data_IF_624731474785
#
_entry.id   IF_624731474785
#
_cell.length_a   1.000
_cell.length_b   1.000
_cell.length_c   1.000
_cell.angle_alpha   90.00
_cell.angle_beta   90.00
_cell.angle_gamma   90.00
#
_symmetry.space_group_name_H-M   'P 1'
#
loop_
_entity.id
_entity.type
_entity.pdbx_description
1 polymer ?
#
# COMPACT_ATOMS: atom_id res chain seq x y z
N UNK A 1 -12.57 1.24 10.74
CA UNK A 1 -12.10 2.87 10.29
C UNK A 1 -12.04 2.37 8.63
N UNK A 2 -12.41 3.66 7.96
CA UNK A 2 -12.72 3.87 6.66
C UNK A 2 -11.06 3.85 6.16
N UNK A 3 -11.03 3.23 4.61
CA UNK A 3 -9.66 3.27 4.33
C UNK A 3 -10.13 3.88 3.05
N UNK A 4 -9.25 5.33 2.58
CA UNK A 4 -9.14 5.76 1.68
C UNK A 4 -8.18 5.70 0.69
N UNK A 5 -7.77 5.62 -0.72
CA UNK A 5 -6.83 5.72 -1.50
C UNK A 5 -6.60 6.97 -1.81
N UNK A 6 -5.42 7.67 -1.74
CA UNK A 6 -5.09 9.36 -2.36
C UNK A 6 -5.00 8.74 -3.90
N UNK A 7 -5.10 9.62 -4.43
CA UNK A 7 -5.34 9.63 -5.63
C UNK A 7 -3.55 9.52 -6.45
N UNK A 8 -2.58 9.49 -5.84
CA UNK A 8 -1.13 9.14 -6.10
C UNK A 8 -0.83 8.16 -6.13
N UNK A 9 -1.47 7.93 -4.74
CA UNK A 9 -1.18 6.15 -4.49
C UNK A 9 -2.13 5.22 -5.45
N UNK A 10 -3.11 5.58 -5.87
CA UNK A 10 -4.13 4.59 -6.66
C UNK A 10 -3.36 4.46 -8.35
N UNK A 11 -2.87 5.81 -8.40
CA UNK A 11 -1.74 5.88 -10.17
C UNK A 11 -0.79 4.99 -9.72
N UNK A 12 0.11 4.88 -8.58
CA UNK A 12 1.36 4.13 -8.49
C UNK A 12 1.00 2.75 -8.10
N UNK A 13 -0.04 2.25 -7.88
CA UNK A 13 -0.54 1.09 -7.70
C UNK A 13 -0.92 0.09 -9.34
N UNK A 14 -1.75 1.06 -9.88
CA UNK A 14 -2.09 1.02 -11.17
C UNK A 14 -0.64 0.79 -12.14
N UNK A 15 0.26 1.92 -11.54
CA UNK A 15 1.37 2.07 -12.90
C UNK A 15 1.98 0.17 -12.49
N UNK A 16 2.37 -0.20 -11.06
CA UNK A 16 2.81 -1.42 -10.54
C UNK A 16 2.30 -2.35 -11.21
N UNK A 17 0.77 -2.82 -11.54
CA UNK A 17 0.03 -4.07 -11.29
C UNK A 17 0.26 -3.54 -13.34
N UNK A 18 0.35 -3.00 -14.22
CA UNK A 18 0.75 -2.66 -15.73
C UNK A 18 2.23 -3.36 -15.75
N UNK A 19 2.57 -2.65 -14.99
CA UNK A 19 4.39 -3.27 -15.37
C UNK A 19 4.44 -4.57 -15.16
N UNK A 20 4.12 -5.08 -14.20
CA UNK A 20 3.58 -6.74 -13.85
C UNK A 20 3.25 -7.74 -14.49
N UNK A 21 1.73 -7.00 -14.76
CA UNK A 21 0.95 -8.34 -16.00
C UNK A 21 1.50 -8.42 -17.53
N UNK A 22 2.26 -6.84 -17.45
CA UNK A 22 3.08 -7.27 -19.16
C UNK A 22 3.85 -8.48 -19.07
N UNK A 23 4.68 -9.05 -17.83
CA UNK A 23 5.52 -10.07 -17.94
C UNK A 23 5.12 -11.23 -17.15
N UNK A 24 4.11 -11.07 -16.01
CA UNK A 24 3.51 -12.42 -15.33
C UNK A 24 1.91 -11.91 -15.05
N UNK A 25 1.18 -12.42 -15.45
CA UNK A 25 -0.04 -11.72 -15.19
C UNK A 25 -0.74 -12.65 -13.58
N UNK A 26 -0.52 -13.66 -13.61
CA UNK A 26 -0.60 -14.44 -12.64
C UNK A 26 -0.19 -13.68 -11.22
N UNK A 27 1.21 -13.17 -11.25
CA UNK A 27 1.69 -12.38 -10.66
C UNK A 27 0.93 -11.24 -10.13
N UNK A 28 1.16 -10.32 -11.05
CA UNK A 28 0.01 -8.99 -10.88
C UNK A 28 -1.06 -9.27 -10.06
N UNK A 29 -1.84 -10.26 -10.48
CA UNK A 29 -3.18 -10.92 -9.69
C UNK A 29 -2.98 -10.96 -8.52
N UNK A 30 -2.08 -11.79 -8.27
CA UNK A 30 -1.75 -12.14 -6.85
C UNK A 30 -1.17 -10.95 -5.97
N UNK A 31 -0.50 -9.84 -6.66
CA UNK A 31 -0.27 -8.54 -5.65
C UNK A 31 -1.70 -7.72 -5.52
N UNK A 32 -2.38 -7.48 -6.61
CA UNK A 32 -3.79 -7.06 -5.88
C UNK A 32 -4.27 -7.53 -5.24
N UNK A 33 -4.45 -9.00 -5.16
CA UNK A 33 -5.33 -9.80 -3.98
C UNK A 33 -4.57 -9.35 -2.79
N UNK A 34 -3.34 -9.81 -2.52
CA UNK A 34 -2.91 -9.18 -1.36
C UNK A 34 -3.10 -7.50 -0.93
N UNK A 35 -2.93 -6.49 -1.55
CA UNK A 35 -3.57 -5.18 -1.39
C UNK A 35 -4.42 -5.10 -0.88
N UNK A 36 -5.90 -5.69 -1.37
CA UNK A 36 -7.36 -5.85 -1.35
C UNK A 36 -7.45 -6.47 0.42
N UNK A 37 -6.96 -7.84 0.92
CA UNK A 37 -6.75 -8.41 1.58
C UNK A 37 -5.89 -6.93 2.94
N UNK A 38 -5.01 -6.79 2.67
CA UNK A 38 -3.90 -5.61 3.47
C UNK A 38 -5.11 -4.30 3.85
N UNK A 39 -6.01 -3.95 2.82
CA UNK A 39 -6.95 -2.71 3.27
C UNK A 39 -7.80 -3.28 4.19
N UNK A 40 -8.62 -4.97 3.79
CA UNK A 40 -9.26 -4.90 4.90
C UNK A 40 -8.73 -5.16 6.62
N UNK A 41 -7.72 -5.92 6.38
CA UNK A 41 -7.01 -6.09 8.00
C UNK A 41 -6.07 -4.51 8.13
N UNK A 42 -5.94 -3.26 7.75
CA UNK A 42 -5.70 -2.10 8.26
C UNK A 42 -6.74 -1.21 8.67
N UNK A 43 -8.00 -1.72 8.06
CA UNK A 43 -9.31 -1.26 8.57
C UNK A 43 -9.74 -1.08 9.92
N UNK A 44 -9.36 -2.85 10.51
CA UNK A 44 -9.40 -3.49 11.41
C UNK A 44 -8.32 -3.30 12.87
N UNK A 45 -7.11 -3.18 11.94
CA UNK A 45 -6.00 -2.71 12.77
C UNK A 45 -5.03 -1.49 12.35
N UNK A 46 -5.31 -0.61 12.50
CA UNK A 46 -5.09 0.58 11.86
C UNK A 46 -3.66 1.10 12.63
N UNK A 47 -3.59 0.83 13.73
CA UNK A 47 -2.15 1.03 14.63
C UNK A 47 -1.14 -0.39 14.94
N UNK A 48 -1.16 -1.42 14.43
CA UNK A 48 -0.32 -2.42 15.03
C UNK A 48 0.68 -2.28 13.64
N UNK A 49 0.66 -1.29 12.91
CA UNK A 49 2.10 -1.36 11.88
C UNK A 49 3.15 -0.18 12.70
N UNK A 50 3.97 -0.99 11.52
CA UNK A 50 5.29 0.48 12.34
C UNK A 50 4.96 2.04 12.11
N UNK A 51 5.59 2.59 12.62
CA UNK A 51 5.66 4.32 12.54
C UNK A 51 6.66 3.95 10.62
N UNK A 52 5.86 5.34 10.02
CA UNK A 52 6.77 5.39 9.02
C UNK A 52 7.98 6.29 8.79
N UNK A 53 9.11 6.13 7.84
CA UNK A 53 9.85 7.47 8.07
C UNK A 53 9.18 8.95 7.62
N UNK A 54 8.37 9.32 7.19
CA UNK A 54 8.03 10.51 6.96
C UNK A 54 7.42 10.45 8.52
N UNK A 55 6.82 11.91 9.06
CA UNK A 55 6.36 11.68 10.61
C UNK A 55 4.57 11.66 10.04
N UNK A 56 4.44 11.31 11.20
CA UNK A 56 2.93 10.88 10.78
C UNK A 56 2.23 9.89 9.99
N UNK A 57 2.83 9.27 9.39
CA UNK A 57 3.20 7.97 8.66
C UNK A 57 2.92 6.81 9.09
N UNK A 58 2.79 5.77 8.69
CA UNK A 58 3.14 3.92 8.85
C UNK A 58 3.22 3.32 8.01
N UNK A 59 3.94 2.37 7.66
CA UNK A 59 4.42 1.28 6.93
C UNK A 59 3.84 0.19 6.88
N UNK A 60 3.14 -0.46 5.93
CA UNK A 60 2.59 -1.96 5.82
C UNK A 60 2.99 -2.69 5.07
N UNK A 61 3.96 -3.60 5.07
CA UNK A 61 4.35 -4.46 4.15
C UNK A 61 3.39 -5.68 3.97
N UNK A 62 3.28 -5.63 2.62
CA UNK A 62 1.93 -6.29 1.87
C UNK A 62 2.85 -7.13 0.74
N UNK A 63 3.73 -7.35 0.55
CA UNK A 63 4.82 -8.12 -0.53
C UNK A 63 5.97 -7.87 -0.10
N UNK A 64 6.97 -9.29 -0.25
CA UNK A 64 8.25 -8.81 -0.04
C UNK A 64 8.76 -8.06 -0.92
N UNK A 65 8.18 -7.29 -1.97
CA UNK A 65 8.96 -6.19 -2.71
C UNK A 65 8.16 -4.68 -2.46
N UNK A 66 6.85 -4.34 -2.28
CA UNK A 66 5.83 -4.01 -1.73
C UNK A 66 5.39 -3.50 -0.30
N UNK A 67 5.24 -2.14 -0.19
CA UNK A 67 4.75 -1.67 0.69
C UNK A 67 3.98 -0.35 0.62
N UNK A 68 2.82 -0.34 1.55
CA UNK A 68 1.96 0.91 1.51
C UNK A 68 2.13 1.89 2.57
N UNK A 69 2.28 3.14 2.08
CA UNK A 69 2.66 4.19 3.53
C UNK A 69 1.21 5.03 3.80
N UNK A 70 0.68 4.91 4.31
CA UNK A 70 -0.73 5.40 5.25
C UNK A 70 -0.30 6.28 6.70
N UNK A 71 -1.62 7.23 6.66
CA UNK A 71 -1.88 7.89 8.05
C UNK A 71 -3.41 7.40 8.89
N UNK A 72 -2.95 7.86 9.59
CA UNK A 72 -4.37 7.67 10.88
C UNK A 72 -4.58 8.66 11.06
N UNK A 73 -6.30 9.23 10.47
CA UNK A 73 -6.92 10.52 11.10
C UNK A 73 -7.78 10.29 11.14
N UNK A 74 -8.91 10.43 10.60
CA UNK A 74 -10.31 10.47 11.51
C UNK A 74 -11.23 8.78 10.58
N UNK A 75 -10.12 8.94 9.19
CA UNK A 75 -9.77 7.77 8.60
C UNK A 75 -8.73 7.02 7.83
N UNK A 76 -8.16 6.30 7.56
CA UNK A 76 -7.06 5.56 7.02
C UNK A 76 -6.81 6.58 5.80
N UNK A 77 -5.64 7.27 5.28
CA UNK A 77 -5.31 7.40 3.98
C UNK A 77 -4.04 6.52 3.70
N UNK A 78 -4.32 6.16 2.69
CA UNK A 78 -3.53 5.75 1.89
C UNK A 78 -2.80 6.29 1.15
N UNK A 79 -1.66 6.93 1.63
CA UNK A 79 -0.65 7.94 1.01
C UNK A 79 0.23 7.13 -0.62
N UNK A 80 0.93 6.32 -0.83
CA UNK A 80 1.56 5.89 -1.67
C UNK A 80 1.60 3.83 -1.32
N UNK A 81 2.06 4.13 -2.71
CA UNK A 81 2.55 2.18 -2.83
C UNK A 81 3.39 2.07 -3.36
N UNK A 82 4.99 1.99 -3.02
CA UNK A 82 6.54 1.79 -3.32
C UNK A 82 6.90 0.55 -2.95
N UNK A 83 7.87 0.31 -3.58
CA UNK A 83 8.63 -0.78 -4.04
C UNK A 83 9.98 -0.40 -2.79
N UNK A 84 10.09 -2.05 -2.19
CA UNK A 84 10.99 -1.90 -0.79
C UNK A 84 11.89 -1.29 -0.95
N UNK A 85 12.47 -1.37 -2.01
CA UNK A 85 14.09 -0.90 -1.89
C UNK A 85 13.87 0.81 -2.58
N UNK A 86 12.82 1.16 -2.88
CA UNK A 86 12.79 2.74 -3.18
C UNK A 86 13.01 4.00 -1.83
N UNK A 87 13.78 4.40 -2.08
CA UNK A 87 14.23 5.80 -0.99
C UNK A 87 12.74 6.98 -1.01
N UNK A 88 12.25 6.94 0.11
CA UNK A 88 11.36 7.84 0.55
C UNK A 88 11.60 8.98 2.21
N UNK A 89 10.87 9.37 2.21
CA UNK A 89 10.52 10.78 2.08
C UNK A 89 11.00 10.96 0.54
#
# INVERSE_FOLDING_TARGET
MQVEWQPEARAELLKILDYISDRNLVAADRLSQAIEGATVTLAQHPHVYRMGRAPGTREMVVHPNYLIIYQVVDRINILSVLHARQEYP
#
